data_IF_852466265499
#
_entry.id   IF_852466265499
#
_cell.length_a   1.000
_cell.length_b   1.000
_cell.length_c   1.000
_cell.angle_alpha   90.00
_cell.angle_beta   90.00
_cell.angle_gamma   90.00
#
_symmetry.space_group_name_H-M   'P 1'
#
loop_
_entity.id
_entity.type
_entity.pdbx_description
1 polymer ?
#
# COMPACT_ATOMS: atom_id res chain seq x y z
N UNK A 1 1.75 10.00 -12.10
CA UNK A 1 2.21 9.16 -10.55
C UNK A 1 0.98 10.69 -9.53
N UNK A 2 0.63 10.15 -8.76
CA UNK A 2 -0.51 10.94 -7.67
C UNK A 2 0.84 11.29 -6.90
N UNK A 3 0.20 12.30 -6.06
CA UNK A 3 0.91 12.59 -4.91
C UNK A 3 0.94 11.53 -3.68
N UNK A 4 -0.51 11.11 -3.56
CA UNK A 4 -0.43 10.02 -2.37
C UNK A 4 0.62 8.36 -2.61
N UNK A 5 0.71 8.33 -3.79
CA UNK A 5 1.92 7.28 -4.75
C UNK A 5 3.05 7.32 -4.50
N UNK A 6 3.23 8.62 -4.61
CA UNK A 6 4.96 9.02 -4.15
C UNK A 6 5.05 9.35 -2.78
N UNK A 7 4.67 9.50 -1.94
CA UNK A 7 4.66 9.49 -0.45
C UNK A 7 4.78 7.99 0.39
N UNK A 8 4.23 7.60 -0.68
CA UNK A 8 4.23 5.62 -0.19
C UNK A 8 5.23 5.01 -0.96
N UNK A 9 5.94 5.75 -2.00
CA UNK A 9 6.91 5.37 -2.15
C UNK A 9 8.05 6.00 -1.91
N UNK A 10 8.20 7.05 -0.70
CA UNK A 10 9.25 7.73 -0.14
C UNK A 10 9.20 7.60 1.22
N UNK A 11 8.43 6.89 2.21
CA UNK A 11 7.81 5.91 2.89
C UNK A 11 7.04 6.88 4.37
N UNK A 12 6.60 8.28 3.81
CA UNK A 12 5.84 9.34 4.19
C UNK A 12 4.27 8.76 5.14
N UNK A 13 4.76 7.97 6.17
CA UNK A 13 3.35 7.02 6.57
C UNK A 13 2.68 8.20 7.54
N UNK A 14 2.77 8.98 7.89
CA UNK A 14 2.11 9.96 8.47
C UNK A 14 1.05 11.32 7.76
N UNK A 15 2.23 11.42 6.60
CA UNK A 15 0.77 12.15 5.59
C UNK A 15 0.14 10.99 4.88
N UNK A 16 0.22 9.97 4.29
CA UNK A 16 -0.47 9.17 4.41
C UNK A 16 -1.35 8.69 5.36
N UNK A 17 -1.23 8.58 6.77
CA UNK A 17 -2.31 8.53 7.63
C UNK A 17 -2.81 9.85 7.87
N UNK A 18 -2.58 10.92 7.82
CA UNK A 18 -3.19 12.28 7.15
C UNK A 18 -4.27 12.48 6.47
N UNK A 19 -3.86 11.75 5.07
CA UNK A 19 -4.43 11.40 4.42
C UNK A 19 -5.71 10.64 4.32
N UNK A 20 -5.50 9.30 4.81
CA UNK A 20 -6.67 8.75 5.25
C UNK A 20 -7.44 9.27 6.10
N UNK A 21 -6.75 9.50 7.23
CA UNK A 21 -7.93 10.59 8.17
C UNK A 21 -8.47 11.83 7.92
N UNK A 22 -7.53 12.29 7.32
CA UNK A 22 -9.02 13.40 6.64
C UNK A 22 -9.97 12.81 5.60
N UNK A 23 -9.80 12.08 5.21
CA UNK A 23 -11.04 11.21 4.00
C UNK A 23 -11.45 10.78 5.52
N UNK A 24 -12.51 11.23 6.33
CA UNK A 24 -13.80 10.87 6.88
C UNK A 24 -15.02 9.88 5.88
N UNK A 25 -14.25 9.63 4.74
CA UNK A 25 -15.39 9.10 3.47
C UNK A 25 -14.42 7.59 3.26
N UNK A 26 -14.90 6.77 4.04
CA UNK A 26 -14.58 4.91 3.85
C UNK A 26 -14.41 5.09 2.19
N UNK A 27 -15.14 5.33 1.22
CA UNK A 27 -15.41 5.19 -0.08
C UNK A 27 -14.04 5.86 -0.67
N UNK A 28 -13.60 7.23 -0.29
CA UNK A 28 -12.35 7.64 -0.67
C UNK A 28 -11.21 7.07 -0.48
N UNK A 29 -11.19 6.52 1.06
CA UNK A 29 -10.19 5.75 1.21
C UNK A 29 -10.08 4.07 0.30
N UNK A 30 -11.30 3.92 -0.22
CA UNK A 30 -11.21 2.71 -0.86
C UNK A 30 -10.67 3.05 -2.28
N UNK A 31 -11.30 4.24 -2.79
CA UNK A 31 -11.03 4.43 -4.43
C UNK A 31 -9.41 4.91 -4.43
N UNK A 32 -9.20 5.29 -3.63
CA UNK A 32 -7.46 6.02 -3.37
C UNK A 32 -6.18 4.12 -3.13
N UNK A 33 -6.88 3.36 -2.15
CA UNK A 33 -5.77 2.08 -2.05
C UNK A 33 -6.48 1.45 -3.47
N UNK A 34 -7.30 1.14 -4.24
CA UNK A 34 -7.73 0.80 -5.41
C UNK A 34 -7.42 1.40 -6.84
N UNK A 35 -6.69 2.67 -6.77
CA UNK A 35 -6.22 3.81 -7.52
C UNK A 35 -4.62 3.08 -8.07
N UNK A 36 -4.79 2.87 -9.13
CA UNK A 36 -3.33 2.31 -9.88
C UNK A 36 -2.88 3.32 -10.89
N UNK A 37 -1.40 3.69 -11.42
CA UNK A 37 -0.52 4.38 -11.71
C UNK A 37 -0.85 3.67 -13.28
N UNK A 38 0.08 4.41 -14.05
CA UNK A 38 0.19 4.15 -15.28
C UNK A 38 0.84 2.37 -15.71
N UNK A 39 1.21 1.73 -14.38
CA UNK A 39 2.18 0.63 -14.84
C UNK A 39 0.88 -0.52 -14.16
N UNK A 40 -0.05 -0.01 -13.50
CA UNK A 40 -1.01 -0.85 -12.68
C UNK A 40 -0.74 -1.00 -11.30
N UNK A 41 0.56 -0.35 -11.06
CA UNK A 41 0.83 -0.07 -9.25
C UNK A 41 -0.12 0.46 -8.41
N UNK A 42 -0.54 -0.24 -7.73
CA UNK A 42 -1.17 0.60 -6.24
C UNK A 42 -0.64 1.13 -5.66
N UNK A 43 -1.36 1.75 -4.91
CA UNK A 43 -0.29 1.98 -3.30
C UNK A 43 0.65 1.26 -2.32
N UNK A 44 0.07 -0.16 -2.65
CA UNK A 44 1.13 -1.05 -1.89
C UNK A 44 2.14 -1.24 -2.57
N UNK A 45 2.34 -1.64 -3.95
CA UNK A 45 3.91 -2.20 -5.05
C UNK A 45 4.39 -0.33 -4.62
N UNK A 46 4.06 0.50 -4.46
CA UNK A 46 4.96 1.93 -4.57
C UNK A 46 5.76 1.20 -3.31
N UNK A 47 4.76 1.36 -1.73
CA UNK A 47 5.03 1.16 -0.25
C UNK A 47 6.50 0.29 -0.68
N UNK A 48 5.88 -0.57 -1.39
CA UNK A 48 6.31 -2.51 -1.25
C UNK A 48 7.92 -2.19 -2.11
N UNK A 49 8.07 -1.19 -3.31
CA UNK A 49 9.46 -0.43 -4.09
C UNK A 49 10.24 0.12 -3.24
N UNK A 50 9.61 0.91 -2.44
CA UNK A 50 10.06 1.75 -1.20
C UNK A 50 11.08 1.51 0.13
N UNK A 51 10.14 -0.44 0.33
CA UNK A 51 11.06 -0.92 1.31
C UNK A 51 10.37 -0.56 2.64
N UNK A 52 9.24 0.31 2.54
CA UNK A 52 8.69 0.96 3.34
C UNK A 52 7.86 0.39 4.26
N UNK A 53 8.02 -0.87 5.44
CA UNK A 53 7.22 -1.67 6.68
C UNK A 53 6.09 -0.83 7.13
N UNK A 54 6.12 0.15 7.61
CA UNK A 54 5.14 0.83 8.34
C UNK A 54 4.21 1.59 7.47
N UNK A 55 4.86 1.71 5.87
CA UNK A 55 3.55 2.36 5.13
C UNK A 55 2.53 0.60 4.58
N UNK A 56 3.18 0.12 4.35
CA UNK A 56 2.96 -1.33 4.22
C UNK A 56 1.85 -1.72 5.07
N UNK A 57 1.96 -1.98 6.34
CA UNK A 57 1.06 -2.05 7.68
C UNK A 57 0.11 -1.24 7.94
N UNK A 58 0.60 0.22 7.13
CA UNK A 58 -0.64 1.30 7.20
C UNK A 58 -1.77 0.66 5.69
N UNK A 59 -1.40 0.84 4.93
CA UNK A 59 -2.17 0.56 3.82
C UNK A 59 -3.43 -0.62 4.25
N UNK A 60 -2.34 -1.80 4.73
CA UNK A 60 -3.36 -3.24 4.74
C UNK A 60 -4.32 -2.80 6.38
N UNK A 61 -4.26 -1.89 7.20
CA UNK A 61 -4.74 -1.87 8.58
C UNK A 61 -6.10 -0.96 7.33
N UNK A 62 -5.80 0.13 6.62
CA UNK A 62 -6.95 0.67 5.78
C UNK A 62 -7.73 -0.18 4.71
N UNK A 63 -7.57 -1.66 4.70
CA UNK A 63 -7.97 -2.45 3.44
C UNK A 63 -7.64 -2.52 2.62
N UNK A 64 -6.04 -2.32 1.98
CA UNK A 64 -6.03 -2.13 0.92
C UNK A 64 -5.36 -3.99 0.55
N UNK A 65 -5.86 -4.33 -0.43
CA UNK A 65 -5.38 -5.83 -1.48
C UNK A 65 -4.36 -6.05 -1.44
N UNK A 66 -3.65 -7.13 -1.11
CA UNK A 66 -2.37 -7.27 -1.28
C UNK A 66 -2.08 -8.14 -2.15
N UNK A 67 -3.59 -8.45 -2.81
CA UNK A 67 -3.64 -9.36 -4.08
C UNK A 67 -3.99 -8.77 -5.48
N UNK A 68 -4.39 -7.48 -5.60
CA UNK A 68 -4.31 -6.70 -6.65
C UNK A 68 -2.94 -6.82 -7.71
N UNK A 69 -3.44 -7.32 -8.72
CA UNK A 69 -1.73 -7.55 -10.18
C UNK A 69 -1.84 -5.75 -10.88
N UNK A 70 -0.43 -5.46 -11.09
CA UNK A 70 -0.51 -4.75 -12.05
C UNK A 70 -0.84 -5.24 -13.01
N UNK A 71 -0.05 -4.25 -14.17
CA UNK A 71 -0.21 -4.65 -16.17
C UNK A 71 0.85 -5.59 -16.31
N UNK A 72 1.68 -5.79 -15.45
CA UNK A 72 2.52 -7.10 -15.38
C UNK A 72 2.17 -8.14 -15.10
N UNK A 73 1.23 -8.40 -14.10
CA UNK A 73 0.70 -9.61 -13.52
C UNK A 73 1.46 -9.36 -12.10
N UNK A 74 2.00 -8.68 -11.91
CA UNK A 74 2.44 -8.88 -10.55
C UNK A 74 1.80 -8.44 -9.36
N UNK A 75 1.86 -9.45 -8.25
CA UNK A 75 1.10 -8.39 -6.72
C UNK A 75 2.09 -7.76 -6.26
N UNK A 76 2.13 -6.96 -4.96
CA UNK A 76 2.76 -6.42 -4.55
C UNK A 76 3.93 -7.34 -3.60
N UNK A 77 3.28 -8.62 -3.44
CA UNK A 77 3.91 -9.75 -3.06
C UNK A 77 5.17 -10.44 -3.58
N UNK A 78 4.51 -10.33 -5.26
CA UNK A 78 5.82 -10.95 -6.29
C UNK A 78 6.73 -10.29 -6.28
N UNK A 79 7.30 -8.63 -5.54
CA UNK A 79 7.93 -8.05 -6.04
C UNK A 79 9.09 -8.68 -4.59
N UNK A 80 10.38 -8.56 -4.65
CA UNK A 80 11.36 -9.61 -3.76
C UNK A 80 11.57 -9.10 -2.56
N UNK A 81 11.43 -7.42 -2.92
CA UNK A 81 11.51 -6.37 -2.02
C UNK A 81 10.45 -6.67 -1.00
N UNK A 82 9.18 -6.60 -1.60
CA UNK A 82 8.01 -6.53 -0.62
C UNK A 82 7.52 -7.56 0.15
N UNK A 83 8.27 -9.22 -0.63
CA UNK A 83 7.56 -10.03 -0.06
C UNK A 83 8.39 -10.19 1.54
N UNK A 84 9.07 -9.95 1.36
CA UNK A 84 9.23 -10.46 3.32
C UNK A 84 8.90 -9.27 4.06
N UNK A 85 8.41 -7.81 4.18
CA UNK A 85 7.67 -7.25 4.68
C UNK A 85 6.36 -7.49 4.71
N UNK A 86 5.94 -7.59 3.27
CA UNK A 86 4.15 -8.63 3.00
C UNK A 86 4.35 -9.50 4.13
N UNK A 87 5.05 -10.32 4.20
CA UNK A 87 5.04 -11.80 5.45
C UNK A 87 5.30 -11.42 6.45
N UNK A 88 6.02 -10.48 6.85
CA UNK A 88 6.04 -9.74 8.28
C UNK A 88 5.01 -9.13 9.04
N UNK A 89 4.58 -8.42 7.89
CA UNK A 89 3.06 -7.52 7.97
C UNK A 89 1.76 -8.46 8.28
N UNK A 90 1.74 -9.93 7.76
CA UNK A 90 0.40 -10.26 7.31
C UNK A 90 0.95 -11.26 8.46
N UNK A 91 2.13 -11.57 9.50
CA UNK A 91 2.45 -12.33 10.26
C UNK A 91 1.64 -11.92 11.90
N UNK A 92 1.53 -10.60 11.53
CA UNK A 92 1.19 -10.04 13.37
C UNK A 92 0.26 -9.77 12.99
N UNK A 93 -0.73 -9.75 11.87
CA UNK A 93 -2.23 -9.64 12.43
C UNK A 93 -3.22 -11.06 12.65
N UNK A 94 -2.25 -12.12 12.62
CA UNK A 94 -2.73 -13.37 12.83
C UNK A 94 -3.08 -13.76 14.30
N UNK A 95 -2.68 -12.60 15.08
CA UNK A 95 -2.60 -12.91 16.81
C UNK A 95 -3.93 -12.81 17.51
N UNK A 96 -4.52 -11.96 17.17
CA UNK A 96 -5.65 -11.46 17.60
C UNK A 96 -7.27 -11.55 17.58
#
# INVERSE_FOLDING_TARGET
MKMEQFLCMMGYTEVVQLLSNSANDDERVKRMLETADAEGDTLLHHAAKGEHADVIRLLLASRAFPTNANLYGKIPSDLPEARRLLDTASAGMACQ
#
